data_IF_966577768669
#
_entry.id   IF_966577768669
#
_cell.length_a   1.000
_cell.length_b   1.000
_cell.length_c   1.000
_cell.angle_alpha   90.00
_cell.angle_beta   90.00
_cell.angle_gamma   90.00
#
_symmetry.space_group_name_H-M   'P 1'
#
loop_
_entity.id
_entity.type
_entity.pdbx_description
1 polymer ?
#
# COMPACT_ATOMS: atom_id res chain seq x y z
N UNK A 1 -18.09 5.85 46.09
CA UNK A 1 -18.69 4.70 45.08
C UNK A 1 -18.65 5.49 44.10
N UNK A 2 -19.27 6.75 43.91
CA UNK A 2 -19.28 7.15 42.42
C UNK A 2 -17.81 7.54 42.41
N UNK A 3 -17.07 7.73 42.95
CA UNK A 3 -15.89 8.24 42.39
C UNK A 3 -15.10 7.50 41.58
N UNK A 4 -15.16 6.44 41.86
CA UNK A 4 -14.26 5.92 40.70
C UNK A 4 -14.44 6.01 39.36
N UNK A 5 -15.47 6.24 39.09
CA UNK A 5 -15.89 6.49 37.95
C UNK A 5 -15.10 7.24 36.95
N UNK A 6 -15.27 8.30 37.37
CA UNK A 6 -15.09 9.37 36.97
C UNK A 6 -13.36 9.44 36.04
N UNK A 7 -12.58 8.74 37.28
CA UNK A 7 -11.26 8.92 36.80
C UNK A 7 -10.80 8.35 35.31
N UNK A 8 -11.54 6.78 34.92
CA UNK A 8 -11.25 6.08 34.14
C UNK A 8 -11.70 6.74 32.77
N UNK A 9 -12.55 8.05 33.20
CA UNK A 9 -13.07 8.25 31.43
C UNK A 9 -11.95 9.42 31.07
N UNK A 10 -11.43 9.92 31.50
CA UNK A 10 -10.46 10.94 31.27
C UNK A 10 -9.28 10.54 31.02
N UNK A 11 -8.71 9.65 31.57
CA UNK A 11 -7.60 9.09 31.35
C UNK A 11 -7.54 8.74 29.67
N UNK A 12 -8.85 7.71 29.39
CA UNK A 12 -8.57 7.68 28.09
C UNK A 12 -8.54 8.10 27.18
N UNK A 13 -9.73 9.46 28.03
CA UNK A 13 -9.75 10.78 26.85
C UNK A 13 -8.46 11.31 26.12
N UNK A 14 -7.62 11.54 27.46
CA UNK A 14 -6.36 12.47 26.98
C UNK A 14 -5.41 11.33 26.05
N UNK A 15 -5.39 10.19 26.69
CA UNK A 15 -4.40 9.29 25.57
C UNK A 15 -4.55 9.00 24.34
N UNK A 16 -5.54 9.04 23.92
CA UNK A 16 -6.21 8.86 22.42
C UNK A 16 -6.01 10.46 22.01
N UNK A 17 -6.61 11.41 22.70
CA UNK A 17 -6.13 12.40 21.37
C UNK A 17 -4.59 13.27 21.48
N UNK A 18 -3.76 12.63 22.22
CA UNK A 18 -2.51 12.75 22.31
C UNK A 18 -1.79 12.13 20.84
N UNK A 19 -1.60 10.91 21.29
CA UNK A 19 -0.42 9.98 20.76
C UNK A 19 -0.80 10.27 19.14
N UNK A 20 -1.95 10.25 18.66
CA UNK A 20 -1.48 10.14 16.68
C UNK A 20 -1.14 11.21 16.35
N UNK A 21 -1.47 12.39 16.98
CA UNK A 21 -0.86 13.82 16.68
C UNK A 21 0.85 13.81 16.75
N UNK A 22 0.77 13.75 17.79
CA UNK A 22 2.48 13.75 18.15
C UNK A 22 3.19 13.03 17.14
N UNK A 23 2.81 11.60 16.81
CA UNK A 23 3.42 10.99 15.73
C UNK A 23 3.46 11.26 14.24
N UNK A 24 2.18 12.18 14.13
CA UNK A 24 2.28 12.15 12.47
C UNK A 24 3.45 13.64 12.48
N UNK A 25 3.77 14.23 13.64
CA UNK A 25 4.51 15.59 13.19
C UNK A 25 6.18 15.40 13.32
N UNK A 26 6.23 13.78 14.08
CA UNK A 26 7.42 13.86 14.62
C UNK A 26 8.70 13.82 12.94
N UNK A 27 9.42 14.42 13.45
CA UNK A 27 10.22 13.90 11.94
C UNK A 27 10.81 12.80 12.00
N UNK A 28 11.53 11.80 10.64
CA UNK A 28 12.23 10.43 11.00
C UNK A 28 13.61 11.09 10.73
N UNK A 29 14.21 10.56 11.88
CA UNK A 29 15.80 10.07 12.01
C UNK A 29 16.20 8.65 11.82
N UNK A 30 17.11 8.81 11.41
CA UNK A 30 17.71 7.54 10.93
C UNK A 30 19.32 7.46 10.72
N UNK A 31 19.81 6.43 12.03
CA UNK A 31 21.11 5.89 12.34
C UNK A 31 22.01 5.86 10.84
N UNK A 32 22.88 6.12 10.53
CA UNK A 32 23.75 5.73 9.76
C UNK A 32 23.59 4.40 9.21
N UNK A 33 23.72 3.52 10.29
CA UNK A 33 23.16 2.02 9.72
C UNK A 33 21.79 1.85 8.82
N UNK A 34 20.88 2.39 9.59
CA UNK A 34 19.78 2.50 9.11
C UNK A 34 19.58 2.73 7.96
N UNK A 35 19.79 4.19 8.17
CA UNK A 35 20.03 4.90 6.32
C UNK A 35 20.86 3.62 5.14
N UNK A 36 21.80 3.25 5.63
CA UNK A 36 22.43 2.64 4.74
C UNK A 36 21.70 1.09 4.34
N UNK A 37 21.13 0.67 5.15
CA UNK A 37 19.77 -0.76 5.15
C UNK A 37 18.66 -0.08 4.07
N UNK A 38 18.58 1.14 4.54
CA UNK A 38 17.37 1.20 3.54
C UNK A 38 17.21 2.19 2.46
N UNK A 39 18.87 2.51 2.19
CA UNK A 39 18.73 2.93 0.69
C UNK A 39 19.61 1.65 -0.02
N UNK A 40 20.19 0.88 0.50
CA UNK A 40 20.89 -0.04 -0.19
C UNK A 40 20.08 -1.21 -0.61
N UNK A 41 18.88 -1.78 0.35
CA UNK A 41 18.25 -2.87 0.15
C UNK A 41 16.32 -2.64 0.46
N UNK A 42 16.14 -1.90 0.67
CA UNK A 42 14.56 -1.69 1.52
C UNK A 42 14.48 -0.95 -0.05
N UNK A 43 14.48 0.27 0.03
CA UNK A 43 13.93 0.97 -1.15
C UNK A 43 14.20 0.07 -2.26
N UNK A 44 15.83 -0.33 -2.61
CA UNK A 44 15.44 -1.09 -4.21
C UNK A 44 15.00 -2.03 -4.22
N UNK A 45 14.24 -2.63 -3.24
CA UNK A 45 13.70 -3.66 -3.31
C UNK A 45 11.89 -3.69 -3.43
N UNK A 46 11.50 -2.29 -2.37
CA UNK A 46 10.48 -2.05 -2.51
C UNK A 46 9.92 -1.22 -4.30
N UNK A 47 10.70 -0.37 -4.27
CA UNK A 47 10.43 -0.17 -5.79
C UNK A 47 10.65 -1.26 -6.76
N UNK A 48 11.05 -2.35 -6.97
CA UNK A 48 11.63 -3.49 -7.62
C UNK A 48 9.59 -4.04 -7.19
N UNK A 49 9.47 -4.29 -6.03
CA UNK A 49 8.11 -4.96 -6.02
C UNK A 49 6.66 -3.84 -6.51
N UNK A 50 6.94 -2.81 -6.75
CA UNK A 50 6.02 -1.70 -7.08
C UNK A 50 5.88 -1.70 -8.37
N UNK A 51 7.41 -1.86 -9.08
CA UNK A 51 7.26 -1.99 -10.72
C UNK A 51 6.79 -3.13 -10.63
N UNK A 52 7.18 -4.62 -10.44
CA UNK A 52 6.66 -5.95 -10.64
C UNK A 52 5.16 -5.80 -10.87
N UNK A 53 4.25 -4.90 -9.55
CA UNK A 53 3.31 -5.01 -9.32
C UNK A 53 2.24 -4.40 -10.57
N UNK A 54 2.60 -3.53 -10.82
CA UNK A 54 2.40 -2.22 -12.01
C UNK A 54 2.56 -3.09 -13.28
N UNK A 55 3.29 -3.95 -13.27
CA UNK A 55 3.49 -4.59 -14.90
C UNK A 55 2.57 -5.66 -14.99
N UNK A 56 2.30 -6.27 -13.59
CA UNK A 56 1.44 -7.41 -13.82
C UNK A 56 0.26 -7.01 -13.97
N UNK A 57 -0.36 -6.13 -12.86
CA UNK A 57 -1.53 -5.50 -13.07
C UNK A 57 -1.79 -4.98 -14.72
N UNK A 58 -0.99 -4.26 -15.18
CA UNK A 58 -1.04 -4.26 -17.02
C UNK A 58 -0.68 -5.18 -18.11
N UNK A 59 -0.34 -6.46 -17.36
CA UNK A 59 -0.15 -7.46 -18.28
C UNK A 59 -1.47 -8.22 -19.46
N UNK A 60 -1.19 -8.65 -20.09
CA UNK A 60 -1.74 -8.87 -20.81
C UNK A 60 -2.76 -10.79 -20.42
N UNK A 61 -3.65 -10.42 -21.14
CA UNK A 61 -4.49 -11.75 -20.55
C UNK A 61 -4.18 -13.21 -20.11
N UNK A 62 -3.00 -13.29 -20.37
CA UNK A 62 -1.97 -14.66 -20.58
C UNK A 62 -1.10 -14.09 -18.96
N UNK A 63 -1.18 -13.06 -18.38
CA UNK A 63 -0.71 -12.68 -17.34
C UNK A 63 -1.50 -13.33 -15.84
N UNK A 64 -1.22 -13.66 -15.26
CA UNK A 64 -1.79 -14.43 -14.39
C UNK A 64 -1.80 -12.80 -12.75
N UNK A 65 -3.44 -12.80 -12.73
CA UNK A 65 -3.45 -11.35 -11.81
C UNK A 65 -3.69 -10.49 -12.63
N UNK A 66 -3.25 -10.27 -13.70
CA UNK A 66 -3.66 -8.59 -14.74
C UNK A 66 -5.80 -8.32 -14.48
N UNK A 67 -5.52 -7.19 -14.73
CA UNK A 67 -7.02 -6.56 -14.93
C UNK A 67 -7.51 -7.80 -16.11
N UNK A 68 -6.44 -7.72 -17.03
CA UNK A 68 -7.28 -8.25 -18.46
C UNK A 68 -7.57 -10.00 -18.02
N UNK A 69 -6.66 -10.68 -18.05
CA UNK A 69 -6.48 -11.88 -16.70
C UNK A 69 -8.15 -12.11 -16.67
N UNK A 70 -8.26 -11.76 -14.88
CA UNK A 70 -9.07 -11.60 -14.68
C UNK A 70 -10.56 -11.34 -15.28
N UNK A 71 -11.09 -10.19 -15.88
CA UNK A 71 -11.66 -9.88 -17.56
C UNK A 71 -11.86 -11.03 -17.83
N UNK A 72 -10.77 -12.09 -18.50
CA UNK A 72 -11.34 -13.26 -19.49
C UNK A 72 -11.71 -13.97 -18.67
N UNK A 73 -11.07 -14.41 -17.76
CA UNK A 73 -11.53 -15.26 -16.75
C UNK A 73 -12.84 -15.30 -15.86
N UNK A 74 -13.51 -13.59 -16.10
CA UNK A 74 -15.17 -13.22 -15.89
C UNK A 74 -15.87 -13.92 -17.14
N UNK A 75 -15.33 -13.65 -18.09
CA UNK A 75 -15.77 -14.10 -19.29
C UNK A 75 -16.10 -15.64 -19.76
N UNK A 76 -15.15 -16.35 -19.57
CA UNK A 76 -15.19 -17.73 -19.54
C UNK A 76 -16.24 -17.78 -18.40
N UNK A 77 -16.60 -17.74 -17.15
CA UNK A 77 -17.36 -18.06 -15.74
C UNK A 77 -18.47 -17.57 -16.22
N UNK A 78 -18.76 -16.54 -17.37
CA UNK A 78 -19.88 -16.26 -17.69
C UNK A 78 -20.91 -16.93 -18.90
N UNK A 79 -19.59 -17.73 -19.59
CA UNK A 79 -20.40 -18.23 -20.77
C UNK A 79 -20.57 -19.56 -19.94
N UNK A 80 -20.29 -19.78 -18.90
CA UNK A 80 -20.30 -21.34 -18.11
C UNK A 80 -22.26 -20.97 -17.48
N UNK A 81 -22.47 -19.84 -17.46
CA UNK A 81 -23.31 -19.71 -16.46
C UNK A 81 -23.43 -19.14 -15.29
N UNK A 82 -22.06 -19.13 -14.82
CA UNK A 82 -21.48 -18.82 -13.69
C UNK A 82 -21.56 -17.14 -13.48
N UNK A 83 -22.58 -16.65 -13.02
CA UNK A 83 -22.67 -15.38 -13.16
C UNK A 83 -22.02 -14.37 -11.78
N UNK A 84 -21.96 -15.58 -10.72
CA UNK A 84 -21.62 -14.81 -9.30
C UNK A 84 -20.10 -15.08 -9.72
N UNK A 85 -19.42 -16.06 -10.08
CA UNK A 85 -18.14 -15.98 -10.26
C UNK A 85 -17.79 -14.79 -11.12
N UNK A 86 -18.34 -14.56 -12.15
CA UNK A 86 -17.82 -13.85 -13.53
C UNK A 86 -18.23 -12.63 -12.33
N UNK A 87 -19.08 -11.96 -11.81
CA UNK A 87 -18.94 -10.59 -11.14
C UNK A 87 -17.75 -10.39 -10.17
N UNK A 88 -17.63 -11.47 -9.35
CA UNK A 88 -15.98 -11.33 -8.13
C UNK A 88 -14.98 -11.27 -8.89
N UNK A 89 -14.76 -11.46 -10.12
CA UNK A 89 -13.35 -11.34 -11.07
C UNK A 89 -13.50 -9.70 -11.47
N UNK A 90 -14.81 -9.39 -12.06
CA UNK A 90 -14.57 -8.17 -12.46
C UNK A 90 -14.08 -7.33 -11.27
N UNK A 91 -14.87 -7.39 -10.23
CA UNK A 91 -14.90 -6.41 -9.18
C UNK A 91 -13.07 -6.82 -8.56
N UNK A 92 -12.60 -8.00 -8.72
CA UNK A 92 -11.66 -8.12 -8.77
C UNK A 92 -10.19 -6.91 -9.82
N UNK A 93 -10.86 -7.43 -11.02
CA UNK A 93 -10.34 -6.38 -12.24
C UNK A 93 -10.95 -5.03 -11.52
N UNK A 94 -11.86 -4.35 -11.49
CA UNK A 94 -11.86 -3.27 -11.03
C UNK A 94 -10.93 -2.51 -9.90
N UNK A 95 -10.90 -3.24 -8.60
CA UNK A 95 -10.26 -2.95 -7.40
C UNK A 95 -8.61 -2.46 -8.34
N UNK A 96 -7.92 -3.74 -8.94
CA UNK A 96 -6.50 -3.79 -9.51
C UNK A 96 -6.44 -2.71 -10.03
N UNK A 97 -7.69 -2.34 -11.16
CA UNK A 97 -7.18 -0.85 -12.16
C UNK A 97 -7.16 0.37 -11.16
N UNK A 98 -7.76 0.36 -10.31
CA UNK A 98 -8.11 1.07 -9.74
C UNK A 98 -7.37 1.22 -8.66
N UNK A 99 -5.82 0.86 -8.38
CA UNK A 99 -4.99 0.85 -7.50
C UNK A 99 -3.89 1.01 -8.36
N UNK A 100 -3.79 0.94 -9.87
CA UNK A 100 -2.43 1.83 -11.06
C UNK A 100 -2.15 3.16 -10.69
N UNK A 101 -3.30 4.03 -9.99
CA UNK A 101 -2.66 5.26 -9.53
C UNK A 101 -2.39 5.10 -8.55
N UNK A 102 -2.34 4.72 -7.42
CA UNK A 102 -2.08 4.47 -6.63
C UNK A 102 -0.48 3.64 -6.60
N UNK A 103 -0.11 2.82 -6.63
CA UNK A 103 1.18 2.37 -7.18
C UNK A 103 2.23 3.23 -8.01
N UNK A 104 1.62 4.11 -8.78
CA UNK A 104 2.43 5.12 -9.14
C UNK A 104 2.56 6.30 -8.63
N UNK A 105 2.11 6.69 -7.88
CA UNK A 105 1.63 7.10 -6.20
C UNK A 105 2.84 7.22 -5.33
N UNK A 106 2.95 5.79 -5.17
CA UNK A 106 4.26 4.80 -4.15
C UNK A 106 5.34 4.90 -4.77
N UNK A 107 5.34 4.72 -6.23
CA UNK A 107 6.63 4.53 -6.85
C UNK A 107 7.47 5.87 -6.75
N UNK A 108 6.47 7.21 -7.53
CA UNK A 108 6.83 8.72 -7.06
C UNK A 108 7.13 9.01 -5.72
N UNK A 109 6.74 8.41 -4.67
CA UNK A 109 7.14 8.69 -3.65
C UNK A 109 8.52 7.79 -2.80
N UNK A 110 8.52 6.40 -3.66
CA UNK A 110 10.00 6.50 -3.47
C UNK A 110 11.22 6.74 -3.73
N UNK A 111 10.92 7.19 -5.17
CA UNK A 111 11.87 7.51 -5.84
C UNK A 111 11.88 9.43 -5.09
N UNK A 112 11.37 9.85 -4.53
CA UNK A 112 11.80 11.30 -4.07
C UNK A 112 12.51 10.70 -2.67
N UNK A 113 11.92 10.14 -2.00
CA UNK A 113 12.56 9.71 -0.49
C UNK A 113 13.96 9.41 -0.77
N UNK A 114 14.55 8.48 -1.85
CA UNK A 114 15.77 7.99 -2.37
C UNK A 114 16.73 8.78 -2.48
N UNK A 115 15.55 9.78 -3.59
CA UNK A 115 16.65 11.21 -3.94
C UNK A 115 17.01 12.06 -2.56
N UNK A 116 15.94 12.51 -2.07
CA UNK A 116 16.77 13.59 -0.91
C UNK A 116 17.12 12.54 0.17
N UNK A 117 17.35 11.69 0.30
CA UNK A 117 17.49 10.99 1.87
C UNK A 117 19.26 10.23 1.08
N UNK A 118 18.72 9.64 0.24
CA UNK A 118 20.24 8.43 -0.14
C UNK A 118 21.29 8.44 -0.66
N UNK A 119 21.00 9.69 -1.88
CA UNK A 119 21.81 10.60 -2.72
C UNK A 119 22.95 11.48 -1.43
N UNK A 120 22.38 12.03 -0.89
CA UNK A 120 23.15 12.95 0.02
C UNK A 120 24.32 12.20 0.91
N UNK A 121 24.22 10.98 0.95
CA UNK A 121 24.74 10.03 1.50
C UNK A 121 26.29 9.84 0.43
N UNK A 122 26.22 10.12 -0.44
CA UNK A 122 28.03 10.02 -1.29
C UNK A 122 29.14 10.95 -1.59
#
# INVERSE_FOLDING_TARGET
>A
MLKHTIAAGLVAAGLVALAPAASAQAPITLSPEESQTLCAEWLPKLTQRTTNLTERVNGGPEVRGSVANLKARAEGQRKKGHNDAADRLRKRADKRNARLPELTTAKQKLEAFANAHCKAGK
#
